data_IF_241572365831
#
_entry.id   IF_241572365831
#
_cell.length_a   1.000
_cell.length_b   1.000
_cell.length_c   1.000
_cell.angle_alpha   90.00
_cell.angle_beta   90.00
_cell.angle_gamma   90.00
#
_symmetry.space_group_name_H-M   'P 1'
#
loop_
_entity.id
_entity.type
_entity.pdbx_description
1 polymer ?
#
# COMPACT_ATOMS: atom_id res chain seq x y z
N UNK A 1 -25.81 -14.41 -14.91
CA UNK A 1 -25.05 -13.42 -14.69
C UNK A 1 -25.42 -12.33 -13.75
N UNK A 2 -24.93 -12.30 -12.45
CA UNK A 2 -25.72 -11.53 -11.48
C UNK A 2 -24.80 -10.49 -10.52
N UNK A 3 -24.89 -9.47 -11.13
CA UNK A 3 -23.54 -8.47 -10.69
C UNK A 3 -24.05 -7.57 -9.34
N UNK A 4 -23.89 -8.18 -8.06
CA UNK A 4 -23.71 -7.06 -6.55
C UNK A 4 -22.81 -6.05 -7.01
N UNK A 5 -23.87 -4.78 -7.43
CA UNK A 5 -23.03 -3.92 -7.44
C UNK A 5 -23.44 -2.65 -6.05
N UNK A 6 -22.20 -2.79 -5.33
CA UNK A 6 -22.35 -2.35 -4.11
C UNK A 6 -21.96 -0.47 -4.23
N UNK A 7 -22.12 0.22 -3.30
CA UNK A 7 -21.64 1.91 -3.66
C UNK A 7 -20.47 1.85 -4.38
N UNK A 8 -19.97 2.53 -5.02
CA UNK A 8 -18.25 2.71 -5.71
C UNK A 8 -17.66 3.30 -4.23
N UNK A 9 -16.53 2.28 -3.89
CA UNK A 9 -15.46 2.82 -3.21
C UNK A 9 -14.27 3.54 -3.53
N UNK A 10 -13.85 4.56 -3.83
CA UNK A 10 -12.74 5.18 -4.22
C UNK A 10 -11.54 5.32 -3.26
N UNK A 11 -10.78 4.71 -3.19
CA UNK A 11 -9.79 4.45 -2.04
C UNK A 11 -8.78 5.17 -2.71
N UNK A 12 -8.11 6.44 -1.55
CA UNK A 12 -6.86 7.10 -1.97
C UNK A 12 -5.89 6.59 -1.10
N UNK A 13 -4.48 6.14 -1.67
CA UNK A 13 -3.72 5.92 -1.12
C UNK A 13 -2.38 6.49 -1.24
N UNK A 14 -1.20 6.26 -0.28
CA UNK A 14 -0.01 7.39 -1.13
C UNK A 14 0.89 6.45 -0.19
N UNK A 15 2.44 6.80 -0.70
CA UNK A 15 3.34 6.01 0.07
C UNK A 15 4.66 6.78 -0.01
N UNK A 16 4.53 8.32 0.68
CA UNK A 16 6.03 8.86 0.66
C UNK A 16 6.78 8.19 1.73
N UNK A 17 8.24 8.03 0.77
CA UNK A 17 9.10 7.92 1.29
C UNK A 17 10.53 8.75 0.94
N UNK A 18 11.60 8.89 1.41
CA UNK A 18 12.85 9.77 1.79
C UNK A 18 14.18 8.80 1.35
N UNK A 19 14.94 9.17 1.24
CA UNK A 19 16.00 8.58 1.04
C UNK A 19 17.35 9.49 2.27
N UNK A 20 18.16 9.19 3.06
CA UNK A 20 18.38 9.96 3.72
C UNK A 20 20.19 9.27 3.26
N UNK A 21 20.95 10.12 2.94
CA UNK A 21 22.23 9.20 2.79
C UNK A 21 23.21 9.71 3.77
N UNK A 22 23.92 8.58 4.35
CA UNK A 22 24.56 8.25 5.88
C UNK A 22 25.78 8.29 5.18
N UNK A 23 26.37 7.83 4.46
CA UNK A 23 28.01 7.50 3.72
C UNK A 23 28.14 7.50 2.07
N UNK A 24 28.90 8.27 1.43
CA UNK A 24 29.39 7.99 0.01
C UNK A 24 28.91 6.37 -0.81
N UNK A 25 28.55 5.51 -0.03
CA UNK A 25 28.24 4.20 -0.26
C UNK A 25 26.94 3.82 0.42
N UNK A 26 26.49 4.52 1.52
CA UNK A 26 25.60 4.04 2.22
C UNK A 26 24.02 4.93 1.90
N UNK A 27 22.85 4.24 1.97
CA UNK A 27 21.59 5.45 2.31
C UNK A 27 20.68 4.57 3.25
N UNK A 28 19.66 5.39 3.74
CA UNK A 28 19.01 5.23 4.86
C UNK A 28 17.38 5.12 3.99
N UNK A 29 16.40 4.67 3.30
CA UNK A 29 15.05 4.62 3.50
C UNK A 29 14.24 4.50 4.24
N UNK A 30 13.42 6.00 5.00
CA UNK A 30 12.19 5.86 5.66
C UNK A 30 11.09 6.16 4.66
N UNK A 31 9.76 5.39 5.01
CA UNK A 31 8.42 5.97 4.46
C UNK A 31 7.24 4.94 5.04
N UNK A 32 6.27 5.38 4.64
CA UNK A 32 5.16 5.12 5.23
C UNK A 32 4.19 4.92 4.04
N UNK A 33 3.40 3.77 4.45
CA UNK A 33 2.16 3.21 3.64
C UNK A 33 0.70 3.78 4.05
N UNK A 34 0.14 4.79 3.47
CA UNK A 34 -1.44 5.20 4.33
C UNK A 34 -2.14 4.72 3.01
N UNK A 35 -3.58 3.82 3.40
CA UNK A 35 -4.45 3.42 3.03
C UNK A 35 -5.98 4.65 3.45
N UNK A 36 -6.26 4.82 2.73
CA UNK A 36 -7.77 5.69 3.23
C UNK A 36 -7.30 7.15 3.48
N UNK A 37 -6.26 8.05 2.60
CA UNK A 37 -5.60 9.23 3.00
C UNK A 37 -6.84 9.67 3.45
N UNK A 38 -8.00 9.88 3.10
CA UNK A 38 -9.02 10.75 3.61
C UNK A 38 -10.06 10.61 4.66
N UNK A 39 -9.62 9.15 5.00
CA UNK A 39 -10.38 8.56 6.09
C UNK A 39 -11.88 8.46 5.74
N UNK A 40 -12.59 8.19 4.57
CA UNK A 40 -13.85 7.97 4.39
C UNK A 40 -14.13 6.59 4.88
N UNK A 41 -15.33 6.65 5.11
CA UNK A 41 -15.91 5.07 5.17
C UNK A 41 -16.09 4.31 3.77
N UNK A 42 -15.83 3.44 3.32
CA UNK A 42 -16.03 2.46 2.73
C UNK A 42 -16.75 1.67 2.55
N UNK A 43 -18.50 1.35 1.70
CA UNK A 43 -19.26 0.37 2.03
C UNK A 43 -18.78 -0.93 1.42
N UNK A 44 -19.18 -2.15 2.55
CA UNK A 44 -19.18 -3.14 2.26
C UNK A 44 -19.81 -3.64 0.73
N UNK A 45 -20.18 -4.84 -0.04
CA UNK A 45 -21.00 -5.33 -0.86
C UNK A 45 -22.39 -5.65 0.20
N UNK A 46 -23.60 -5.26 -1.15
CA UNK A 46 -24.65 -5.95 -0.13
C UNK A 46 -24.78 -7.22 0.09
N UNK A 47 -25.68 -7.92 1.30
CA UNK A 47 -25.65 -9.36 1.09
C UNK A 47 -26.09 -9.70 0.28
N UNK A 48 -25.67 -11.19 -0.31
CA UNK A 48 -26.22 -11.88 -1.79
C UNK A 48 -27.31 -12.48 -1.13
N UNK A 49 -26.93 -12.90 -0.20
CA UNK A 49 -28.18 -13.98 0.26
C UNK A 49 -29.30 -13.88 0.51
N UNK A 50 -30.48 -13.27 -0.61
CA UNK A 50 -31.55 -13.08 -0.77
C UNK A 50 -33.06 -13.38 -0.12
N UNK A 51 -32.41 -14.57 0.23
CA UNK A 51 -33.47 -15.42 1.61
C UNK A 51 -33.33 -15.35 3.06
N UNK A 52 -32.68 -14.39 3.23
CA UNK A 52 -32.60 -13.82 4.76
C UNK A 52 -32.99 -12.18 5.19
N UNK A 53 -33.24 -12.31 6.14
CA UNK A 53 -33.75 -11.01 6.72
C UNK A 53 -32.68 -9.71 6.30
N UNK A 54 -31.96 -9.69 5.96
CA UNK A 54 -30.76 -8.90 5.47
C UNK A 54 -30.26 -9.03 4.29
N UNK A 55 -31.08 -9.53 3.19
CA UNK A 55 -30.36 -9.95 1.91
C UNK A 55 -30.75 -8.44 1.11
N UNK A 56 -30.04 -7.90 0.43
CA UNK A 56 -29.71 -7.06 -0.04
C UNK A 56 -29.24 -5.62 0.56
N UNK A 57 -29.21 -5.98 1.68
CA UNK A 57 -28.59 -4.77 2.44
C UNK A 57 -26.78 -4.78 3.14
N UNK A 58 -26.41 -3.61 2.95
CA UNK A 58 -24.93 -3.48 3.11
C UNK A 58 -25.14 -3.00 4.82
N UNK A 59 -24.10 -4.03 5.27
CA UNK A 59 -24.36 -3.95 7.26
C UNK A 59 -22.78 -3.31 7.60
N UNK A 60 -22.05 -3.61 6.98
CA UNK A 60 -20.60 -3.60 7.43
C UNK A 60 -19.41 -2.16 6.46
N UNK A 61 -18.30 -1.64 6.82
CA UNK A 61 -17.88 -0.77 6.26
C UNK A 61 -16.51 -1.20 6.44
N UNK A 62 -15.88 -1.41 5.37
CA UNK A 62 -14.38 -2.05 4.91
C UNK A 62 -13.65 -0.85 5.61
N UNK A 63 -12.03 -1.54 5.88
CA UNK A 63 -10.95 -0.69 6.11
C UNK A 63 -10.77 0.37 6.14
N UNK A 64 -10.99 1.12 7.88
CA UNK A 64 -10.69 2.21 8.32
C UNK A 64 -8.88 2.47 7.89
N UNK A 65 -8.65 3.81 7.93
CA UNK A 65 -7.48 4.39 7.42
C UNK A 65 -6.05 3.58 8.13
N UNK A 66 -5.55 2.80 7.37
CA UNK A 66 -4.31 2.49 7.96
C UNK A 66 -2.81 2.95 7.45
N UNK A 67 -2.16 3.20 8.12
CA UNK A 67 -1.09 3.91 8.38
C UNK A 67 0.16 2.42 8.75
N UNK A 68 0.63 2.13 7.35
CA UNK A 68 2.15 1.22 7.96
C UNK A 68 3.42 2.35 8.07
N UNK A 69 4.42 1.57 8.33
CA UNK A 69 5.84 2.69 8.41
C UNK A 69 7.10 1.74 8.14
N UNK A 70 7.81 2.15 7.11
CA UNK A 70 8.77 1.37 6.32
C UNK A 70 10.05 1.51 7.12
N UNK A 71 10.90 0.94 7.18
CA UNK A 71 12.65 1.55 6.98
C UNK A 71 13.13 0.18 6.29
N UNK A 72 14.64 0.68 5.28
CA UNK A 72 15.16 -0.40 4.82
C UNK A 72 16.35 0.46 4.52
N UNK A 73 17.84 -0.14 4.59
CA UNK A 73 19.04 0.46 4.43
C UNK A 73 19.33 -0.10 2.62
N UNK A 74 20.31 0.87 2.27
CA UNK A 74 20.85 0.69 1.04
C UNK A 74 22.35 0.37 1.06
N UNK A 75 23.03 -0.59 0.65
CA UNK A 75 24.84 -0.04 0.73
C UNK A 75 25.12 -0.89 -0.60
N UNK A 76 25.72 0.70 -1.47
CA UNK A 76 25.85 0.45 -2.29
C UNK A 76 27.27 -0.05 -2.10
N UNK A 77 27.80 -1.37 -2.31
CA UNK A 77 29.33 -1.41 -2.47
C UNK A 77 29.82 -1.66 -3.40
N UNK A 78 31.27 -0.70 -3.48
CA UNK A 78 31.99 0.33 -4.78
C UNK A 78 32.45 -1.10 -5.38
N UNK A 79 32.06 -1.01 -6.37
CA UNK A 79 32.01 -2.03 -7.52
C UNK A 79 33.67 -1.34 -8.42
N UNK A 80 34.66 -1.46 -7.65
CA UNK A 80 36.25 -1.83 -8.51
C UNK A 80 36.11 -3.02 -8.85
N UNK A 81 35.49 -3.17 -10.15
CA UNK A 81 36.36 -4.12 -10.76
C UNK A 81 37.46 -4.08 -11.78
N UNK A 82 38.42 -5.41 -10.74
CA UNK A 82 39.79 -4.72 -11.18
C UNK A 82 39.87 -5.36 -12.96
N UNK A 83 40.62 -4.02 -13.65
CA UNK A 83 40.77 -3.94 -14.87
C UNK A 83 41.66 -4.98 -15.37
N UNK A 84 40.76 -6.69 -15.75
CA UNK A 84 41.28 -7.75 -16.15
C UNK A 84 41.86 -7.75 -17.37
N UNK A 85 43.33 -7.63 -17.11
CA UNK A 85 44.85 -8.10 -17.47
C UNK A 85 44.69 -7.95 -19.07
N UNK A 86 45.47 -6.82 -19.21
CA UNK A 86 45.82 -6.25 -20.67
C UNK A 86 46.68 -7.78 -21.17
N UNK A 87 46.58 -8.68 -21.55
CA UNK A 87 47.34 -9.49 -22.36
C UNK A 87 47.30 -9.45 -23.56
#
# INVERSE_FOLDING_TARGET
MGSLVGPGAWIFSVNPYKNFPIREQASLQIGAQIENLFNHPNYDLPNAIINRPNGGLIQNVRQARRVQVSMGAVIEGGGHIPDQEKR
#
